data_IF_402465237980
#
_entry.id   IF_402465237980
#
_cell.length_a   1.000
_cell.length_b   1.000
_cell.length_c   1.000
_cell.angle_alpha   90.00
_cell.angle_beta   90.00
_cell.angle_gamma   90.00
#
_symmetry.space_group_name_H-M   'P 1'
#
loop_
_entity.id
_entity.type
_entity.pdbx_description
1 polymer ?
#
# COMPACT_ATOMS: atom_id res chain seq x y z
N UNK A 1 -11.95 20.22 17.04
CA UNK A 1 -10.80 21.43 16.77
C UNK A 1 -11.00 22.34 15.69
N UNK A 2 -10.20 23.62 15.59
CA UNK A 2 -10.33 24.01 14.31
C UNK A 2 -9.14 23.71 13.66
N UNK A 3 -9.62 23.59 12.16
CA UNK A 3 -8.99 22.99 11.25
C UNK A 3 -6.82 22.93 11.26
N UNK A 4 -6.83 24.48 11.24
CA UNK A 4 -5.87 25.05 11.01
C UNK A 4 -4.89 24.98 12.48
N UNK A 5 -5.48 24.04 13.78
CA UNK A 5 -4.85 24.40 14.55
C UNK A 5 -4.32 22.48 14.73
N UNK A 6 -5.03 21.62 13.77
CA UNK A 6 -4.69 20.34 13.20
C UNK A 6 -3.53 20.24 12.57
N UNK A 7 -3.40 21.10 11.38
CA UNK A 7 -2.34 21.35 10.53
C UNK A 7 -1.06 21.58 11.39
N UNK A 8 -0.88 22.57 11.82
CA UNK A 8 -0.12 23.10 12.86
C UNK A 8 0.77 22.23 13.78
N UNK A 9 -0.35 21.64 14.64
CA UNK A 9 -0.10 20.64 15.52
C UNK A 9 1.18 19.35 14.77
N UNK A 10 0.29 18.68 13.31
CA UNK A 10 0.85 17.83 12.80
C UNK A 10 2.28 17.97 11.88
N UNK A 11 2.34 19.31 11.59
CA UNK A 11 3.50 20.02 10.92
C UNK A 11 4.98 19.88 12.10
N UNK A 12 4.22 20.22 13.60
CA UNK A 12 5.34 20.10 14.49
C UNK A 12 5.79 19.46 14.85
N UNK A 13 4.74 18.11 15.27
CA UNK A 13 5.06 16.70 15.65
C UNK A 13 6.18 16.29 14.60
N UNK A 14 6.32 16.37 13.07
CA UNK A 14 6.48 15.71 11.84
C UNK A 14 7.74 16.76 11.87
N UNK A 15 8.21 17.60 12.03
CA UNK A 15 9.19 18.35 12.14
C UNK A 15 10.11 18.33 13.09
N UNK A 16 10.09 17.70 14.25
CA UNK A 16 10.23 17.17 15.50
C UNK A 16 10.82 15.50 15.16
N UNK A 17 10.44 14.86 14.45
CA UNK A 17 10.34 13.34 13.83
C UNK A 17 12.20 13.65 12.89
N UNK A 18 11.79 14.60 11.91
CA UNK A 18 12.88 14.90 11.39
C UNK A 18 13.85 15.78 11.67
N UNK A 19 13.61 16.37 13.16
CA UNK A 19 14.95 16.73 14.19
C UNK A 19 15.87 15.63 14.86
N UNK A 20 15.26 14.26 14.77
CA UNK A 20 15.73 13.71 15.97
C UNK A 20 16.28 12.50 14.64
N UNK A 21 16.83 11.29 16.17
CA UNK A 21 18.09 10.70 15.71
C UNK A 21 17.27 9.59 14.55
N UNK A 22 16.35 9.28 14.25
CA UNK A 22 15.88 8.44 13.56
C UNK A 22 16.30 8.59 11.95
N UNK A 23 16.68 7.59 11.44
CA UNK A 23 17.75 6.72 10.43
C UNK A 23 17.17 5.99 9.48
N UNK A 24 17.66 5.30 8.39
CA UNK A 24 17.39 4.37 7.81
C UNK A 24 18.65 3.26 8.57
N UNK A 25 19.61 3.85 8.89
CA UNK A 25 20.41 2.63 9.76
C UNK A 25 20.21 1.93 10.95
N UNK A 26 19.02 2.33 11.67
CA UNK A 26 18.39 1.86 12.33
C UNK A 26 17.76 0.02 11.99
N UNK A 27 17.98 -0.90 13.19
CA UNK A 27 17.82 -1.81 12.76
C UNK A 27 16.34 -1.84 12.86
N UNK A 28 15.45 -1.14 13.77
CA UNK A 28 14.46 -1.32 13.83
C UNK A 28 13.16 -0.11 13.19
N UNK A 29 14.04 0.82 12.80
CA UNK A 29 13.50 1.40 11.47
C UNK A 29 13.20 0.94 10.57
N UNK A 30 14.46 0.03 9.70
CA UNK A 30 13.95 -0.64 8.51
C UNK A 30 13.39 -1.63 8.62
N UNK A 31 12.82 -2.65 9.91
CA UNK A 31 12.31 -3.84 10.29
C UNK A 31 10.66 -3.14 10.08
N UNK A 32 10.33 -2.07 10.60
CA UNK A 32 9.19 -1.38 10.19
C UNK A 32 8.80 -1.24 8.58
N UNK A 33 9.72 -1.02 8.09
CA UNK A 33 9.33 -0.90 6.36
C UNK A 33 9.73 -2.18 5.77
N UNK A 34 9.89 -2.92 6.14
CA UNK A 34 9.92 -4.52 5.75
C UNK A 34 8.51 -5.42 6.10
N UNK A 35 8.38 -4.67 7.51
CA UNK A 35 6.68 -5.40 7.78
C UNK A 35 5.49 -4.95 6.41
N UNK A 36 6.45 -3.45 5.74
CA UNK A 36 5.32 -2.88 5.08
C UNK A 36 5.87 -3.58 3.71
N UNK A 37 6.20 -4.24 3.37
CA UNK A 37 6.72 -4.35 2.25
C UNK A 37 8.17 -4.07 0.83
N UNK A 38 8.61 -3.06 1.71
CA UNK A 38 9.78 -3.07 1.15
C UNK A 38 11.16 -4.23 1.39
N UNK A 39 11.36 -4.05 0.06
CA UNK A 39 12.75 -4.95 0.19
C UNK A 39 14.19 -4.67 0.49
N UNK A 40 15.01 -5.83 1.21
CA UNK A 40 16.54 -5.17 1.47
C UNK A 40 16.92 -4.50 0.88
N UNK A 41 17.24 -5.14 -0.24
CA UNK A 41 17.47 -4.35 -1.59
C UNK A 41 17.18 -2.62 -1.70
N UNK A 42 15.94 -2.80 -1.60
CA UNK A 42 15.21 -1.10 -1.81
C UNK A 42 15.79 -0.35 -0.46
N UNK A 43 15.93 -1.12 0.80
CA UNK A 43 16.36 0.01 2.46
C UNK A 43 18.05 -0.10 1.70
N UNK A 44 18.31 -0.99 1.30
CA UNK A 44 19.92 -0.60 1.45
C UNK A 44 20.49 0.50 -0.14
N UNK A 45 19.56 0.82 -0.76
CA UNK A 45 19.73 1.87 -1.74
C UNK A 45 19.20 3.44 -1.29
N UNK A 46 18.64 3.20 0.19
CA UNK A 46 18.56 4.40 0.69
C UNK A 46 19.80 5.14 1.69
N UNK A 47 20.03 6.57 1.54
CA UNK A 47 20.52 7.18 2.51
C UNK A 47 20.41 7.24 4.12
N UNK A 48 20.81 7.58 4.99
CA UNK A 48 20.03 7.56 6.20
C UNK A 48 18.82 8.50 6.56
N UNK A 49 19.15 9.74 5.40
CA UNK A 49 18.62 11.05 5.59
C UNK A 49 16.30 10.41 5.64
N UNK A 50 16.53 9.42 4.37
CA UNK A 50 15.22 9.03 4.05
C UNK A 50 14.38 8.49 4.72
N UNK A 51 14.89 7.47 5.38
CA UNK A 51 13.92 6.62 6.27
C UNK A 51 13.86 7.12 7.27
N UNK A 52 12.90 7.05 8.15
CA UNK A 52 12.19 7.31 9.92
C UNK A 52 11.47 6.18 10.31
N UNK A 53 11.06 5.24 9.85
CA UNK A 53 9.98 4.49 10.08
C UNK A 53 8.24 4.87 10.25
N UNK A 54 8.02 5.86 9.32
CA UNK A 54 6.95 6.42 9.30
C UNK A 54 5.78 5.87 8.55
N UNK A 55 6.15 4.99 7.27
CA UNK A 55 5.39 4.15 6.55
C UNK A 55 4.49 3.64 6.96
N UNK A 56 3.47 3.10 6.54
CA UNK A 56 2.20 1.92 6.49
C UNK A 56 1.78 1.16 5.21
N UNK A 57 3.01 0.79 4.22
CA UNK A 57 2.82 0.15 3.08
C UNK A 57 4.01 0.49 1.74
N UNK A 58 3.45 0.06 1.18
CA UNK A 58 4.65 0.33 -0.20
C UNK A 58 4.07 0.21 -1.50
N UNK A 59 3.96 1.61 -1.65
CA UNK A 59 3.21 2.31 -2.92
C UNK A 59 3.66 2.07 -3.91
N UNK A 60 4.95 2.02 -4.19
CA UNK A 60 5.77 1.66 -5.38
C UNK A 60 5.54 0.17 -5.73
N UNK A 61 4.84 -0.88 -5.37
CA UNK A 61 4.49 -1.81 -5.27
C UNK A 61 3.26 -2.09 -6.56
N UNK A 62 2.37 -1.24 -6.66
CA UNK A 62 1.31 -0.93 -7.04
C UNK A 62 1.15 0.04 -7.98
N UNK A 63 2.00 0.92 -8.00
CA UNK A 63 1.72 1.85 -8.87
C UNK A 63 2.95 1.63 -10.31
N UNK A 64 2.85 0.75 -10.56
CA UNK A 64 3.61 -0.20 -11.80
C UNK A 64 4.55 1.09 -12.52
N UNK A 65 5.54 1.79 -12.28
CA UNK A 65 6.05 3.12 -12.16
C UNK A 65 7.10 2.18 -13.58
N UNK A 66 6.63 3.28 -14.50
CA UNK A 66 7.76 2.84 -16.12
C UNK A 66 9.07 3.44 -15.86
N UNK A 67 10.03 3.59 -17.07
CA UNK A 67 10.86 4.68 -17.36
C UNK A 67 10.46 6.07 -18.08
N UNK A 68 11.31 6.90 -18.23
CA UNK A 68 10.17 8.00 -19.01
C UNK A 68 9.53 8.77 -17.97
N UNK A 69 8.43 7.85 -17.12
CA UNK A 69 7.49 8.80 -16.46
C UNK A 69 7.19 9.61 -15.50
N UNK A 70 6.98 10.62 -15.50
CA UNK A 70 6.76 12.02 -14.16
C UNK A 70 5.43 11.18 -13.44
N UNK A 71 6.45 11.01 -11.79
CA UNK A 71 6.23 10.52 -10.60
C UNK A 71 5.79 11.74 -9.65
N UNK A 72 4.62 11.80 -8.92
CA UNK A 72 4.76 12.56 -7.81
C UNK A 72 4.24 11.61 -6.37
N UNK A 73 5.36 11.89 -5.58
CA UNK A 73 5.04 11.77 -3.91
C UNK A 73 4.54 12.53 -2.92
N UNK A 74 3.23 12.17 -2.35
CA UNK A 74 2.66 13.07 -1.42
C UNK A 74 2.66 12.76 -0.23
N UNK A 75 3.43 13.60 0.58
CA UNK A 75 3.75 13.45 1.62
C UNK A 75 5.11 12.73 1.86
N UNK A 76 6.27 13.32 1.35
CA UNK A 76 7.10 12.69 0.65
C UNK A 76 8.33 12.53 2.01
N UNK A 77 8.10 13.19 3.02
CA UNK A 77 8.81 13.23 3.92
C UNK A 77 10.46 13.65 3.79
N UNK A 78 11.34 12.44 4.34
CA UNK A 78 12.72 12.89 3.86
C UNK A 78 12.94 11.43 2.41
N UNK A 79 11.93 11.34 1.43
CA UNK A 79 12.36 11.21 -0.07
C UNK A 79 12.48 9.43 -0.15
N UNK A 80 12.56 9.29 0.89
CA UNK A 80 12.07 7.60 0.93
C UNK A 80 12.00 6.98 -0.68
N UNK A 81 10.47 7.23 -0.79
CA UNK A 81 9.30 6.54 -1.70
C UNK A 81 10.03 7.39 -3.32
N UNK A 82 10.44 8.65 -2.96
CA UNK A 82 10.93 9.40 -4.15
C UNK A 82 12.10 8.81 -4.84
N UNK A 83 13.46 8.50 -3.43
CA UNK A 83 14.42 7.75 -4.46
C UNK A 83 14.18 6.22 -4.77
N UNK A 84 13.52 5.52 -3.96
CA UNK A 84 13.26 4.47 -4.98
C UNK A 84 12.26 4.41 -6.27
N UNK A 85 11.57 5.06 -6.40
CA UNK A 85 11.12 5.98 -7.45
C UNK A 85 11.63 6.10 -8.63
N UNK A 86 13.15 7.23 -8.17
CA UNK A 86 13.56 7.61 -9.46
C UNK A 86 14.55 6.36 -9.71
N UNK A 87 14.72 5.21 -9.44
CA UNK A 87 15.64 3.99 -9.98
C UNK A 87 14.49 3.54 -10.98
N UNK A 88 13.32 3.51 -10.99
CA UNK A 88 12.33 2.88 -11.61
C UNK A 88 12.16 3.77 -12.90
N UNK A 89 11.78 5.35 -12.98
CA UNK A 89 11.66 5.84 -14.31
C UNK A 89 12.89 6.17 -14.48
N UNK A 90 14.04 6.09 -14.46
CA UNK A 90 15.18 5.92 -14.90
C UNK A 90 15.75 7.39 -15.63
N UNK A 91 16.73 7.84 -16.40
CA UNK A 91 17.17 9.44 -16.39
C UNK A 91 16.23 10.01 -17.17
N UNK A 92 15.58 9.37 -17.87
CA UNK A 92 14.73 10.94 -18.90
C UNK A 92 13.31 10.86 -18.21
N UNK A 93 12.93 9.76 -16.76
CA UNK A 93 12.01 9.97 -15.97
C UNK A 93 12.20 11.60 -14.99
N UNK A 94 11.11 11.24 -14.39
CA UNK A 94 11.20 12.67 -12.81
C UNK A 94 10.26 11.85 -12.14
N UNK A 95 11.10 12.73 -10.51
CA UNK A 95 10.33 12.36 -9.73
C UNK A 95 10.54 13.72 -8.79
N UNK A 96 8.93 13.59 -8.06
CA UNK A 96 8.72 15.25 -7.44
C UNK A 96 8.06 15.13 -6.06
N UNK A 97 8.87 15.13 -4.85
CA UNK A 97 8.29 15.04 -3.80
C UNK A 97 7.73 16.56 -3.28
N UNK A 98 6.90 16.17 -2.99
CA UNK A 98 5.51 16.96 -2.16
C UNK A 98 5.45 17.07 -0.46
N UNK A 99 5.97 17.96 0.50
CA UNK A 99 5.77 17.97 1.93
C UNK A 99 5.22 19.52 1.98
N UNK A 100 4.73 19.38 3.30
CA UNK A 100 4.47 20.93 4.13
C UNK A 100 5.78 21.17 4.79
N UNK A 101 6.51 20.21 5.66
CA UNK A 101 7.17 20.29 6.52
C UNK A 101 8.46 20.83 5.95
N UNK A 102 9.10 21.94 6.33
CA UNK A 102 10.55 22.37 5.80
C UNK A 102 11.66 21.48 6.59
N UNK A 103 11.45 20.80 7.29
CA UNK A 103 13.05 20.00 8.03
C UNK A 103 12.96 18.64 7.63
N UNK A 104 11.66 18.23 6.81
CA UNK A 104 11.64 16.81 6.00
C UNK A 104 12.10 17.40 4.82
N UNK A 105 11.88 18.16 4.21
CA UNK A 105 12.45 18.26 2.56
C UNK A 105 14.04 18.85 2.84
N UNK A 106 14.70 19.27 4.30
CA UNK A 106 16.08 19.51 3.95
C UNK A 106 16.49 18.20 4.08
N UNK A 107 16.31 16.80 4.85
CA UNK A 107 16.66 15.85 4.58
C UNK A 107 16.44 14.99 3.00
N UNK A 108 15.24 15.55 2.62
CA UNK A 108 15.48 14.76 1.56
C UNK A 108 16.10 15.46 0.50
N UNK A 109 16.44 16.87 0.37
CA UNK A 109 17.27 17.31 -0.73
C UNK A 109 18.60 16.89 -0.36
N UNK A 110 19.01 16.64 1.19
CA UNK A 110 20.55 16.64 1.58
C UNK A 110 20.73 14.58 0.94
N UNK A 111 19.63 13.75 1.22
CA UNK A 111 19.27 12.52 0.22
C UNK A 111 19.44 12.58 -1.00
N UNK A 112 18.98 13.41 -1.99
CA UNK A 112 18.99 14.01 -3.49
C UNK A 112 20.48 14.04 -3.66
N UNK A 113 21.06 14.95 -2.76
CA UNK A 113 22.89 15.63 -2.96
C UNK A 113 23.43 14.02 -3.16
N UNK A 114 23.67 13.44 -1.53
CA UNK A 114 24.22 12.36 -1.70
C UNK A 114 24.25 11.03 -2.61
N UNK A 115 23.05 10.94 -3.28
CA UNK A 115 22.40 10.14 -4.28
C UNK A 115 22.89 10.83 -5.55
N UNK A 116 23.41 11.68 -5.46
CA UNK A 116 23.80 12.40 -7.09
C UNK A 116 22.18 12.44 -8.21
N UNK A 117 21.27 12.85 -7.73
CA UNK A 117 19.65 12.49 -8.53
C UNK A 117 19.31 13.67 -9.14
N UNK A 118 19.26 13.81 -10.33
CA UNK A 118 19.41 15.27 -11.04
C UNK A 118 17.93 15.09 -11.58
N UNK A 119 17.42 14.00 -11.47
CA UNK A 119 15.64 13.40 -12.20
C UNK A 119 15.11 13.61 -10.79
N UNK A 120 15.03 14.27 -9.73
CA UNK A 120 14.26 14.34 -8.21
C UNK A 120 13.94 15.87 -8.25
N UNK A 121 12.73 16.33 -7.75
CA UNK A 121 12.95 17.74 -7.16
C UNK A 121 11.89 17.80 -6.04
N UNK A 122 11.98 18.69 -5.05
CA UNK A 122 11.01 18.77 -3.91
C UNK A 122 10.27 20.09 -3.90
N UNK A 123 8.93 20.38 -3.46
CA UNK A 123 8.42 20.96 -3.31
C UNK A 123 7.51 21.55 -1.88
N UNK A 124 7.64 22.71 -1.08
CA UNK A 124 6.84 22.87 -0.39
C UNK A 124 5.43 23.24 -0.24
N UNK A 125 4.49 22.54 -0.40
CA UNK A 125 3.17 22.34 -0.14
C UNK A 125 2.39 21.64 0.51
N UNK A 126 1.06 21.94 0.76
CA UNK A 126 0.06 20.68 1.69
C UNK A 126 -0.36 20.39 -0.15
N UNK A 127 -0.92 18.99 0.40
CA UNK A 127 -1.18 18.01 -0.78
C UNK A 127 -2.91 18.66 -1.37
N UNK A 128 -3.55 19.13 -0.81
CA UNK A 128 -4.40 20.05 -1.20
C UNK A 128 -4.32 20.85 -1.87
N UNK A 129 -3.31 21.13 -1.88
CA UNK A 129 -3.26 22.19 -3.35
C UNK A 129 -1.52 22.20 -4.15
N UNK A 130 -1.50 21.54 -4.77
CA UNK A 130 -0.59 21.20 -5.37
C UNK A 130 0.08 22.11 -6.34
N UNK A 131 1.78 22.64 -6.21
CA UNK A 131 2.13 23.84 -7.35
C UNK A 131 2.51 23.17 -8.80
N UNK A 132 1.84 22.48 -8.76
CA UNK A 132 1.91 21.35 -10.21
C UNK A 132 0.55 21.82 -11.37
N UNK A 133 0.95 22.03 -12.33
CA UNK A 133 -0.15 22.08 -13.70
C UNK A 133 -0.81 20.94 -14.11
N UNK A 134 -2.07 21.35 -14.51
CA UNK A 134 -2.95 20.42 -14.91
C UNK A 134 -2.74 18.96 -16.00
N UNK A 135 -2.76 17.85 -15.69
CA UNK A 135 -2.54 17.09 -16.62
C UNK A 135 -0.82 17.07 -16.93
N UNK A 136 -0.16 16.90 -16.10
CA UNK A 136 1.52 17.23 -15.84
C UNK A 136 1.78 15.76 -15.40
N UNK A 137 1.37 14.89 -14.39
CA UNK A 137 2.02 14.00 -13.93
C UNK A 137 1.31 12.29 -14.73
N UNK A 138 1.81 11.13 -14.89
CA UNK A 138 2.04 10.24 -14.98
C UNK A 138 1.15 9.12 -14.05
N UNK A 139 1.90 9.23 -12.99
CA UNK A 139 1.60 8.45 -11.16
C UNK A 139 1.80 9.13 -10.54
N UNK A 140 0.77 9.26 -9.33
CA UNK A 140 1.02 9.95 -7.91
C UNK A 140 1.01 9.00 -7.13
N UNK A 141 1.70 8.39 -6.08
CA UNK A 141 1.86 7.71 -4.92
C UNK A 141 1.59 8.43 -3.74
N UNK A 142 1.41 8.03 -2.58
CA UNK A 142 1.22 8.02 -1.63
C UNK A 142 1.52 7.48 -0.77
N UNK A 143 1.56 7.66 0.96
CA UNK A 143 2.04 6.71 2.05
C UNK A 143 1.66 7.17 3.44
N UNK A 144 0.56 7.11 3.51
CA UNK A 144 0.04 7.04 4.88
C UNK A 144 -0.17 8.63 5.13
N UNK A 145 -0.55 9.46 4.35
CA UNK A 145 -0.32 11.01 4.61
C UNK A 145 -1.96 11.77 4.67
N UNK A 146 -2.63 11.10 3.40
CA UNK A 146 -3.83 11.58 3.59
C UNK A 146 -5.15 11.45 4.29
N UNK A 147 -4.74 10.51 5.55
CA UNK A 147 -5.48 10.69 6.78
C UNK A 147 -4.73 11.97 7.68
N UNK A 148 -3.88 13.04 7.31
CA UNK A 148 -3.56 13.92 8.57
C UNK A 148 -4.37 15.04 7.69
N UNK A 149 -4.76 14.98 6.45
CA UNK A 149 -5.80 16.00 6.03
C UNK A 149 -6.91 16.09 6.35
N UNK A 150 -7.36 17.70 6.32
CA UNK A 150 -8.81 17.74 7.20
C UNK A 150 -10.04 17.51 5.59
N UNK A 151 -9.42 18.09 4.88
CA UNK A 151 -10.39 18.39 3.72
C UNK A 151 -9.80 16.88 2.68
N UNK A 152 -10.50 15.96 2.59
CA UNK A 152 -9.42 14.83 2.10
C UNK A 152 -10.40 14.69 0.54
N UNK A 153 -11.33 15.53 0.48
CA UNK A 153 -11.98 15.91 -0.99
C UNK A 153 -11.12 16.47 -1.89
N UNK A 154 -10.73 17.60 -1.50
CA UNK A 154 -9.79 18.31 -1.80
C UNK A 154 -8.87 17.92 -2.22
N UNK A 155 -7.65 16.86 -1.65
CA UNK A 155 -6.51 15.84 -2.41
C UNK A 155 -7.06 15.42 -3.34
N UNK A 156 -8.11 14.32 -3.38
CA UNK A 156 -8.26 13.44 -4.15
C UNK A 156 -8.69 14.54 -5.60
N UNK A 157 -9.52 16.11 -5.79
CA UNK A 157 -9.65 16.66 -6.81
C UNK A 157 -8.39 17.39 -7.15
N UNK A 158 -7.13 17.68 -6.55
CA UNK A 158 -5.85 17.88 -6.54
C UNK A 158 -4.91 16.59 -7.70
N UNK A 159 -5.14 15.61 -6.93
CA UNK A 159 -4.77 14.49 -7.29
C UNK A 159 -5.04 14.30 -8.80
N UNK A 160 -6.62 14.31 -9.67
CA UNK A 160 -7.26 14.37 -10.05
C UNK A 160 -6.59 15.18 -11.34
N UNK A 161 -6.76 16.36 -10.94
CA UNK A 161 -6.08 17.86 -11.81
C UNK A 161 -4.64 17.65 -12.15
N UNK A 162 -3.68 16.95 -11.32
CA UNK A 162 -2.18 16.57 -11.91
C UNK A 162 -2.06 16.05 -12.86
N UNK A 163 -3.25 14.83 -13.05
CA UNK A 163 -2.54 13.68 -13.81
C UNK A 163 -3.00 13.93 -14.96
N UNK A 164 -2.58 13.32 -15.55
CA UNK A 164 -2.70 13.16 -17.60
C UNK A 164 -3.93 12.43 -17.44
N UNK A 165 -4.85 12.73 -18.61
CA UNK A 165 -5.30 11.65 -19.57
C UNK A 165 -4.69 10.22 -18.78
N UNK A 166 -5.27 8.98 -18.27
CA UNK A 166 -5.03 7.77 -18.51
C UNK A 166 -3.54 7.48 -17.46
N UNK A 167 -3.74 8.52 -16.50
CA UNK A 167 -2.68 8.19 -15.25
C UNK A 167 -3.44 7.58 -14.03
N UNK A 168 -2.81 7.43 -13.36
CA UNK A 168 -3.39 6.66 -11.97
C UNK A 168 -2.53 7.28 -10.42
N UNK A 169 -3.26 6.67 -9.92
CA UNK A 169 -2.90 6.81 -7.93
C UNK A 169 -2.57 5.63 -7.80
N UNK A 170 -1.59 5.31 -6.65
CA UNK A 170 -1.38 4.17 -6.18
C UNK A 170 -0.76 4.86 -4.86
N UNK A 171 -1.58 4.50 -3.76
CA UNK A 171 -1.83 4.72 -2.26
C UNK A 171 -1.57 4.07 -1.37
N UNK A 172 -0.64 3.31 -0.10
CA UNK A 172 -0.49 2.87 1.05
C UNK A 172 -1.01 3.64 2.12
N UNK A 173 -2.36 3.59 3.02
CA UNK A 173 -3.05 4.28 3.98
C UNK A 173 -3.86 3.68 4.73
N UNK A 174 -3.83 4.32 5.82
CA UNK A 174 -5.05 3.60 7.13
C UNK A 174 -6.56 3.79 6.69
N UNK A 175 -6.96 2.91 6.49
CA UNK A 175 -8.40 2.68 6.47
C UNK A 175 -9.19 2.48 7.43
N UNK A 176 -10.54 2.80 7.72
CA UNK A 176 -11.02 2.24 8.99
C UNK A 176 -12.39 0.75 8.55
N UNK A 177 -11.95 0.15 9.06
CA UNK A 177 -13.39 -1.38 8.88
C UNK A 177 -14.52 -1.03 9.06
N UNK A 178 -14.61 -0.15 10.42
CA UNK A 178 -15.81 0.36 11.20
C UNK A 178 -15.50 1.54 11.81
N UNK A 179 -16.61 2.58 12.73
CA UNK A 179 -16.59 3.28 13.66
C UNK A 179 -15.69 3.17 14.52
N UNK A 180 -14.60 4.16 14.94
CA UNK A 180 -13.78 4.43 16.04
C UNK A 180 -14.70 4.95 17.36
N UNK A 181 -14.20 4.33 18.51
CA UNK A 181 -14.80 4.73 19.45
C UNK A 181 -14.30 6.13 19.59
N UNK A 182 -15.89 7.18 20.36
CA UNK A 182 -15.31 8.40 20.41
C UNK A 182 -13.94 9.12 21.00
N UNK A 183 -13.65 8.39 22.14
CA UNK A 183 -12.43 9.47 23.08
C UNK A 183 -11.01 8.92 21.80
N UNK A 184 -11.04 7.93 20.74
CA UNK A 184 -10.14 7.22 19.78
C UNK A 184 -9.99 8.52 19.21
N UNK A 185 -11.10 8.55 18.02
CA UNK A 185 -11.93 9.43 17.29
C UNK A 185 -11.37 11.17 18.10
N UNK A 186 -11.69 11.59 18.80
CA UNK A 186 -10.77 12.78 19.31
C UNK A 186 -9.48 13.30 19.77
N UNK A 187 -8.74 12.10 20.15
CA UNK A 187 -7.48 12.08 20.30
C UNK A 187 -6.55 12.46 19.19
N UNK A 188 -5.91 13.37 19.59
CA UNK A 188 -4.78 14.19 19.11
C UNK A 188 -3.56 13.19 17.93
N UNK A 189 -3.15 12.41 19.10
CA UNK A 189 -2.19 11.36 19.15
C UNK A 189 -2.65 10.56 17.92
N UNK A 190 -3.82 10.01 18.26
CA UNK A 190 -4.59 9.02 17.20
C UNK A 190 -4.52 9.61 15.44
N UNK A 191 -4.76 10.85 16.05
CA UNK A 191 -4.91 11.96 14.62
C UNK A 191 -3.45 11.97 14.09
N UNK A 192 -2.44 12.35 14.33
CA UNK A 192 -0.75 12.70 14.32
C UNK A 192 -0.20 11.10 13.72
N UNK A 193 -0.86 10.02 14.30
CA UNK A 193 -0.55 8.58 14.21
C UNK A 193 -1.31 8.04 12.99
N UNK A 194 -2.26 8.84 11.96
CA UNK A 194 -3.10 8.43 11.00
C UNK A 194 -4.05 7.42 11.43
N UNK A 195 -4.73 7.16 12.48
CA UNK A 195 -5.70 6.41 12.96
C UNK A 195 -7.11 7.50 12.86
N UNK A 196 -7.28 8.24 13.96
CA UNK A 196 -8.49 8.92 14.13
C UNK A 196 -8.66 9.89 12.83
N UNK A 197 -7.96 10.35 11.99
CA UNK A 197 -7.98 10.70 10.63
C UNK A 197 -8.59 10.12 9.61
N UNK A 198 -8.50 8.54 9.85
CA UNK A 198 -9.12 7.55 9.24
C UNK A 198 -10.11 7.76 8.52
N UNK A 199 -10.69 7.42 7.36
CA UNK A 199 -12.08 6.92 7.02
C UNK A 199 -12.59 5.60 6.57
N UNK A 200 -13.68 5.42 6.43
CA UNK A 200 -13.96 3.74 6.46
C UNK A 200 -13.82 3.37 5.04
N UNK A 201 -13.26 2.50 4.62
CA UNK A 201 -12.95 1.88 3.34
C UNK A 201 -13.95 2.27 2.04
N UNK A 202 -15.14 1.85 2.79
CA UNK A 202 -16.36 2.26 1.50
C UNK A 202 -16.39 3.93 1.33
N UNK A 203 -15.88 4.74 2.35
CA UNK A 203 -15.96 6.20 2.38
C UNK A 203 -15.02 6.80 1.45
N UNK A 204 -13.42 5.85 1.61
CA UNK A 204 -12.13 6.22 0.90
C UNK A 204 -12.64 5.69 -0.65
N UNK A 205 -13.40 4.84 -1.18
CA UNK A 205 -13.45 4.35 -2.57
C UNK A 205 -14.78 5.16 -3.03
N UNK A 206 -15.52 5.65 -2.31
CA UNK A 206 -16.75 6.34 -2.60
C UNK A 206 -16.22 7.90 -3.24
N UNK A 207 -15.23 8.50 -2.24
CA UNK A 207 -14.74 9.66 -2.47
C UNK A 207 -13.80 10.03 -3.68
N UNK A 208 -12.69 9.08 -4.10
CA UNK A 208 -12.48 8.69 -5.22
C UNK A 208 -13.48 8.41 -6.59
N UNK A 209 -14.47 7.94 -6.24
CA UNK A 209 -15.53 7.74 -7.31
C UNK A 209 -15.84 9.33 -7.61
N UNK A 210 -15.93 10.04 -6.41
CA UNK A 210 -16.90 11.73 -6.34
C UNK A 210 -15.77 12.54 -7.07
N UNK A 211 -14.81 12.59 -6.76
CA UNK A 211 -13.95 12.97 -7.48
C UNK A 211 -13.17 12.64 -8.83
N UNK A 212 -13.60 11.72 -9.51
CA UNK A 212 -13.95 11.48 -11.13
C UNK A 212 -12.88 10.25 -11.10
N UNK A 213 -12.11 9.36 -10.36
CA UNK A 213 -11.31 8.95 -10.42
C UNK A 213 -12.32 7.70 -11.08
N UNK A 214 -11.83 6.67 -11.62
CA UNK A 214 -12.38 5.12 -12.55
C UNK A 214 -11.84 4.26 -11.92
N UNK A 215 -12.24 2.98 -12.06
CA UNK A 215 -10.98 1.85 -11.87
C UNK A 215 -11.02 1.80 -10.19
N UNK A 216 -11.73 1.95 -9.23
CA UNK A 216 -11.51 2.55 -7.84
C UNK A 216 -11.12 0.75 -7.16
N UNK A 217 -10.05 0.82 -7.12
CA UNK A 217 -9.78 -0.48 -6.04
C UNK A 217 -9.33 -0.35 -4.98
N UNK A 218 -9.93 -0.58 -3.68
CA UNK A 218 -9.44 -0.48 -2.28
C UNK A 218 -9.06 -1.60 -1.35
N UNK A 219 -8.01 -2.43 -0.85
CA UNK A 219 -8.16 -3.60 -0.99
C UNK A 219 -7.35 -3.70 0.69
N UNK A 220 -7.68 -4.25 1.50
CA UNK A 220 -6.96 -4.40 3.16
C UNK A 220 -6.13 -5.56 2.42
N UNK A 221 -4.83 -5.48 2.88
CA UNK A 221 -3.69 -6.10 2.90
C UNK A 221 -3.24 -7.50 3.96
N UNK A 222 -3.74 -6.78 4.95
CA UNK A 222 -3.87 -8.51 6.18
C UNK A 222 -2.63 -7.69 6.73
N UNK A 223 -1.67 -6.40 6.54
CA UNK A 223 -0.74 -6.51 7.29
C UNK A 223 -1.00 -5.95 8.73
N UNK A 224 -0.71 -6.46 9.63
CA UNK A 224 -0.31 -6.12 11.50
C UNK A 224 0.03 -4.81 11.64
N UNK A 225 -1.16 -3.94 12.43
CA UNK A 225 -0.99 -2.48 12.57
C UNK A 225 0.27 -2.00 13.93
N UNK A 226 0.11 -3.59 14.80
CA UNK A 226 0.93 -3.29 15.73
C UNK A 226 2.86 -3.38 15.39
N UNK A 227 2.60 -3.78 14.26
CA UNK A 227 3.74 -3.25 13.83
C UNK A 227 4.81 -2.06 14.38
N UNK A 228 4.18 -0.76 14.61
CA UNK A 228 4.25 0.41 15.19
C UNK A 228 4.83 0.36 16.56
N UNK A 229 4.10 -0.50 17.16
CA UNK A 229 4.37 -0.76 18.81
C UNK A 229 5.74 -1.71 19.04
N UNK A 230 5.99 -2.44 18.11
CA UNK A 230 7.42 -2.86 18.39
C UNK A 230 8.65 -1.72 17.80
N UNK A 231 8.23 -0.76 17.42
CA UNK A 231 9.17 0.05 17.40
C UNK A 231 9.33 1.07 19.17
N UNK A 232 8.25 1.20 19.18
CA UNK A 232 8.66 1.67 20.86
C UNK A 232 9.51 0.77 21.77
N UNK A 233 9.45 -0.53 22.03
CA UNK A 233 10.16 -1.58 23.03
C UNK A 233 11.36 -1.27 22.43
N UNK A 234 11.86 -0.83 21.31
CA UNK A 234 13.38 -0.39 21.11
C UNK A 234 14.09 0.41 21.67
N UNK A 235 13.10 1.26 23.14
CA UNK A 235 13.92 2.20 23.91
C UNK A 235 14.60 1.33 25.09
N UNK A 236 15.11 1.25 24.78
CA UNK A 236 16.38 1.16 26.48
C UNK A 236 15.94 -0.36 27.35
N UNK A 237 16.25 -1.22 27.28
CA UNK A 237 16.47 -2.24 28.19
C UNK A 237 17.54 -2.77 28.30
N UNK A 238 18.38 -2.10 28.97
CA UNK A 238 19.78 -2.48 29.79
C UNK A 238 20.51 -3.87 29.42
N UNK A 239 21.72 -3.74 28.73
CA UNK A 239 22.84 -4.74 29.29
C UNK A 239 23.90 -3.74 30.45
N UNK A 240 23.54 -4.12 32.01
CA UNK A 240 23.91 -3.61 32.37
C UNK A 240 25.53 -3.58 33.06
N UNK A 241 25.76 -2.31 33.07
CA UNK A 241 27.29 -2.03 34.02
C UNK A 241 26.73 -1.31 35.21
N UNK A 242 26.98 -1.30 36.08
CA UNK A 242 26.77 -0.47 37.63
C UNK A 242 27.84 0.54 37.51
N UNK A 243 27.02 1.63 37.92
CA UNK A 243 27.76 2.75 38.86
C UNK A 243 26.63 3.42 39.25
N UNK A 244 26.53 3.90 40.92
CA UNK A 244 25.70 4.76 41.37
C UNK A 244 26.49 5.73 41.89
N UNK A 245 25.62 6.99 41.71
CA UNK A 245 25.88 8.25 42.15
C UNK A 245 26.34 9.29 40.48
N UNK A 246 25.11 9.88 40.16
CA UNK A 246 25.45 11.51 39.95
C UNK A 246 24.28 12.27 39.64
N UNK A 247 24.18 13.38 39.96
CA UNK A 247 23.00 14.35 39.81
C UNK A 247 21.67 14.16 39.06
N UNK A 248 20.65 14.02 39.74
CA UNK A 248 19.66 14.94 40.17
C UNK A 248 19.38 16.55 40.05
N UNK A 249 19.50 16.49 38.57
CA UNK A 249 18.86 17.84 37.90
C UNK A 249 18.94 17.95 36.61
N UNK A 250 18.06 17.27 35.83
CA UNK A 250 17.78 17.41 34.58
C UNK A 250 16.28 16.65 34.27
N UNK A 251 15.18 17.30 35.17
CA UNK A 251 13.65 17.02 35.18
C UNK A 251 13.17 18.18 34.34
N UNK A 252 13.74 18.19 32.88
CA UNK A 252 13.18 19.27 32.11
C UNK A 252 12.63 18.18 30.92
N UNK A 253 11.26 18.39 30.13
CA UNK A 253 10.23 17.31 29.70
C UNK A 253 10.16 16.56 28.42
N UNK A 254 10.73 15.43 28.90
CA UNK A 254 11.52 14.60 27.77
C UNK A 254 10.13 14.71 26.62
N UNK A 255 9.94 15.43 25.61
CA UNK A 255 8.66 15.63 24.92
C UNK A 255 8.88 13.82 24.25
N UNK A 256 7.59 13.49 24.35
CA UNK A 256 7.11 12.35 24.01
C UNK A 256 6.87 12.13 22.46
N UNK A 257 7.74 10.92 22.08
CA UNK A 257 7.94 11.03 20.58
C UNK A 257 6.82 10.66 19.83
N UNK A 258 6.58 11.11 18.32
CA UNK A 258 5.45 10.41 17.83
C UNK A 258 5.18 8.91 17.59
N UNK A 259 6.21 8.18 17.95
CA UNK A 259 6.19 6.98 18.45
C UNK A 259 5.36 6.20 19.22
N UNK A 260 5.73 6.89 20.46
CA UNK A 260 5.56 6.40 21.85
C UNK A 260 3.86 7.32 22.06
N UNK A 261 3.64 8.24 21.49
CA UNK A 261 1.87 8.72 21.21
C UNK A 261 1.57 7.93 20.64
N UNK A 262 1.74 7.06 19.16
CA UNK A 262 1.21 6.25 18.68
C UNK A 262 1.10 4.91 19.31
N UNK A 263 2.18 4.45 19.86
CA UNK A 263 1.80 2.73 20.73
C UNK A 263 0.95 3.58 21.98
N UNK A 264 0.86 4.36 22.22
CA UNK A 264 0.25 4.29 23.57
C UNK A 264 -1.47 4.53 23.39
N UNK A 265 -1.55 4.96 22.21
CA UNK A 265 -2.82 5.12 21.63
C UNK A 265 -3.39 3.73 21.48
N UNK A 266 -2.05 2.99 20.63
CA UNK A 266 -2.55 1.67 19.82
C UNK A 266 -2.56 0.27 21.20
N UNK A 267 -2.52 0.84 22.80
CA UNK A 267 -2.29 0.09 23.48
C UNK A 267 -3.78 0.01 24.59
N UNK A 268 -4.55 1.37 24.51
CA UNK A 268 -6.02 1.29 24.55
C UNK A 268 -6.82 0.80 23.95
N UNK A 269 -6.83 0.14 22.43
CA UNK A 269 -7.61 -0.57 21.73
C UNK A 269 -7.11 -1.40 20.74
N UNK A 270 -7.80 -2.27 20.16
CA UNK A 270 -7.31 -3.19 19.37
C UNK A 270 -7.02 -2.36 17.79
N UNK A 271 -6.38 -1.67 17.32
CA UNK A 271 -6.40 -1.20 16.07
C UNK A 271 -6.51 -2.12 15.07
N UNK A 272 -6.39 -3.59 14.93
CA UNK A 272 -6.71 -4.45 13.76
C UNK A 272 -7.69 -4.94 13.81
N UNK A 273 -9.15 -4.54 14.71
CA UNK A 273 -10.49 -4.30 15.12
C UNK A 273 -11.05 -3.29 14.68
N UNK A 274 -10.40 -2.30 14.29
CA UNK A 274 -10.93 -1.17 14.02
C UNK A 274 -10.69 -0.24 12.53
N UNK A 275 -9.17 -1.02 12.18
CA UNK A 275 -8.35 -0.42 10.92
C UNK A 275 -7.77 -1.36 9.99
N UNK A 276 -7.11 -1.27 9.04
CA UNK A 276 -6.69 -1.84 8.11
C UNK A 276 -5.75 -0.67 7.37
N UNK A 277 -4.43 -1.56 7.05
CA UNK A 277 -3.56 -0.95 6.24
C UNK A 277 -4.06 -1.57 5.22
N UNK A 278 -4.33 -0.56 3.70
CA UNK A 278 -5.35 -0.37 2.78
C UNK A 278 -4.00 -0.30 1.69
N UNK A 279 -4.45 -0.53 0.32
CA UNK A 279 -3.52 -0.48 -0.72
C UNK A 279 -4.77 0.07 -1.53
N UNK A 280 -4.68 1.57 -2.20
CA UNK A 280 -5.55 2.29 -3.22
C UNK A 280 -5.07 2.48 -4.39
N UNK A 281 -5.92 1.66 -5.43
CA UNK A 281 -5.58 2.07 -6.92
C UNK A 281 -6.85 2.92 -7.74
N UNK A 282 -6.39 4.11 -8.73
CA UNK A 282 -7.10 4.18 -9.01
C UNK A 282 -7.17 5.09 -10.60
N UNK A 283 -7.61 5.04 -11.24
CA UNK A 283 -7.05 5.69 -12.72
C UNK A 283 -8.00 7.01 -13.06
N UNK A 284 -7.83 7.65 -13.99
CA UNK A 284 -7.88 9.29 -14.27
C UNK A 284 -8.51 8.73 -15.96
N UNK A 285 -9.65 8.62 -16.34
CA UNK A 285 -10.01 8.41 -17.78
C UNK A 285 -9.48 9.21 -18.43
N UNK A 286 -9.31 8.85 -19.69
CA UNK A 286 -8.81 10.32 -20.74
C UNK A 286 -9.70 10.68 -21.58
N UNK A 287 -9.35 11.52 -22.26
CA UNK A 287 -10.77 11.85 -23.12
C UNK A 287 -11.47 11.39 -23.80
N UNK A 288 -12.93 11.30 -23.50
CA UNK A 288 -13.97 10.07 -24.62
C UNK A 288 -14.16 11.21 -25.51
N UNK A 289 -13.15 10.90 -27.09
CA UNK A 289 -14.01 11.67 -27.97
C UNK A 289 -15.68 10.99 -28.05
N UNK A 290 -16.25 11.67 -28.10
CA UNK A 290 -18.27 12.07 -27.96
C UNK A 290 -17.79 10.46 -28.97
N UNK A 291 -19.37 9.84 -28.53
CA UNK A 291 -20.57 9.08 -28.65
C UNK A 291 -19.89 8.65 -30.25
N UNK A 292 -19.15 7.84 -30.73
CA UNK A 292 -20.03 6.75 -31.82
C UNK A 292 -19.50 5.00 -31.41
N UNK A 293 -20.25 4.47 -31.15
CA UNK A 293 -20.17 2.85 -31.00
C UNK A 293 -18.96 2.08 -30.48
N UNK A 294 -20.60 1.35 -29.77
CA UNK A 294 -19.96 -0.11 -29.62
C UNK A 294 -18.62 -0.94 -28.70
N UNK A 295 -18.44 -1.11 -27.82
CA UNK A 295 -17.43 -1.70 -27.06
C UNK A 295 -16.53 -1.98 -27.89
N UNK A 296 -15.19 -2.04 -28.14
CA UNK A 296 -14.19 -2.60 -28.43
C UNK A 296 -13.62 -2.89 -27.24
N UNK A 297 -14.04 -3.98 -26.50
CA UNK A 297 -13.18 -4.90 -25.12
C UNK A 297 -11.94 -4.97 -26.15
N UNK A 298 -11.57 -3.74 -25.51
CA UNK A 298 -9.63 -5.01 -25.97
C UNK A 298 -9.48 -6.14 -25.23
N UNK A 299 -9.70 -7.14 -25.81
CA UNK A 299 -9.18 -8.33 -25.63
C UNK A 299 -7.76 -8.71 -24.95
N UNK A 300 -7.92 -9.01 -23.69
CA UNK A 300 -6.15 -9.24 -22.70
C UNK A 300 -6.28 -10.58 -22.54
N UNK A 301 -4.74 -10.98 -22.41
CA UNK A 301 -4.43 -12.17 -21.93
C UNK A 301 -4.27 -12.85 -21.01
N UNK A 302 -4.98 -12.94 -20.22
CA UNK A 302 -4.69 -13.88 -18.93
C UNK A 302 -3.99 -15.31 -18.88
N UNK A 303 -3.03 -15.42 -18.30
CA UNK A 303 -2.16 -16.97 -18.19
C UNK A 303 -2.22 -17.57 -16.49
N UNK A 304 -2.23 -18.42 -16.16
CA UNK A 304 -2.48 -18.98 -14.76
C UNK A 304 -1.51 -20.07 -14.80
N UNK A 305 -0.29 -19.52 -13.91
CA UNK A 305 0.54 -20.99 -13.71
C UNK A 305 0.15 -21.67 -12.01
N UNK A 306 -0.48 -22.54 -12.27
CA UNK A 306 -0.70 -23.22 -10.59
C UNK A 306 0.15 -24.41 -10.27
N UNK A 307 0.09 -24.33 -9.04
CA UNK A 307 1.18 -25.74 -8.17
C UNK A 307 0.72 -26.56 -8.39
N UNK A 308 1.80 -27.78 -8.48
CA UNK A 308 1.41 -28.86 -9.19
C UNK A 308 0.33 -29.92 -8.51
N UNK A 309 -0.51 -30.51 -9.09
CA UNK A 309 -1.59 -30.54 -8.91
C UNK A 309 -2.16 -32.45 -9.78
N UNK A 310 -3.56 -32.73 -9.27
CA UNK A 310 -3.53 -34.01 -10.06
C UNK A 310 -4.14 -33.81 -11.42
N UNK A 311 -5.06 -32.84 -11.50
CA UNK A 311 -5.73 -32.74 -12.83
C UNK A 311 -5.76 -30.97 -12.87
N UNK A 312 -5.91 -30.74 -14.01
CA UNK A 312 -5.94 -29.08 -14.40
C UNK A 312 -7.29 -28.39 -14.17
N UNK A 313 -8.10 -28.64 -12.97
CA UNK A 313 -8.99 -28.10 -12.18
C UNK A 313 -8.78 -28.04 -10.97
N UNK A 314 -7.97 -29.16 -10.61
CA UNK A 314 -7.67 -29.26 -9.22
C UNK A 314 -8.67 -30.00 -8.10
N UNK A 315 -9.50 -30.35 -8.53
CA UNK A 315 -11.23 -30.79 -8.22
C UNK A 315 -10.79 -32.58 -7.96
N UNK A 316 -9.91 -33.53 -8.38
CA UNK A 316 -9.44 -34.74 -8.24
C UNK A 316 -8.70 -34.98 -7.10
N UNK A 317 -9.82 -35.80 -6.12
CA UNK A 317 -8.71 -36.22 -4.59
C UNK A 317 -9.88 -36.44 -3.59
N UNK A 318 -9.49 -37.12 -2.78
CA UNK A 318 -10.02 -36.95 -1.73
C UNK A 318 -10.64 -35.88 -0.26
N UNK A 319 -9.70 -34.50 -0.81
CA UNK A 319 -10.01 -33.19 0.15
C UNK A 319 -9.39 -32.23 -1.40
N UNK A 320 -10.73 -31.64 -1.91
CA UNK A 320 -11.04 -30.72 -2.88
C UNK A 320 -10.92 -29.14 -2.31
N UNK A 321 -9.25 -28.62 -2.53
CA UNK A 321 -9.46 -26.83 -2.18
C UNK A 321 -10.87 -26.35 -2.71
N UNK A 322 -11.90 -26.20 -1.87
CA UNK A 322 -12.75 -24.68 -2.02
C UNK A 322 -12.55 -23.85 -3.13
N UNK A 323 -11.33 -23.25 -3.26
CA UNK A 323 -11.15 -22.25 -3.58
C UNK A 323 -11.41 -22.67 -5.49
N UNK A 324 -10.75 -24.15 -5.66
CA UNK A 324 -10.09 -24.28 -6.93
C UNK A 324 -11.57 -24.05 -7.77
N UNK A 325 -12.66 -24.75 -7.80
CA UNK A 325 -13.92 -24.34 -8.77
C UNK A 325 -14.65 -23.22 -8.36
N UNK A 326 -14.46 -22.79 -7.61
CA UNK A 326 -14.62 -20.95 -7.66
C UNK A 326 -14.01 -20.10 -8.73
N UNK A 327 -12.22 -20.71 -8.55
CA UNK A 327 -11.11 -19.53 -9.11
C UNK A 327 -11.74 -20.42 -10.75
N UNK A 328 -12.18 -21.89 -11.05
CA UNK A 328 -12.04 -22.09 -12.25
C UNK A 328 -13.36 -21.57 -13.15
N UNK A 329 -14.55 -21.12 -12.60
CA UNK A 329 -15.64 -20.68 -12.96
C UNK A 329 -15.59 -18.79 -12.86
N UNK A 330 -13.98 -18.59 -12.56
CA UNK A 330 -13.91 -17.29 -12.70
C UNK A 330 -13.19 -17.62 -14.10
N UNK A 331 -12.37 -17.98 -14.17
CA UNK A 331 -11.57 -18.18 -15.46
C UNK A 331 -12.22 -18.37 -16.61
N UNK A 332 -13.57 -18.86 -16.40
CA UNK A 332 -14.48 -19.55 -17.51
C UNK A 332 -15.31 -17.83 -17.97
N UNK A 333 -15.44 -17.38 -16.75
CA UNK A 333 -16.56 -15.98 -16.69
C UNK A 333 -15.30 -15.34 -17.75
N UNK A 334 -14.21 -15.15 -17.52
CA UNK A 334 -13.06 -14.35 -18.07
C UNK A 334 -13.12 -14.45 -19.53
N UNK A 335 -13.29 -15.93 -20.29
CA UNK A 335 -13.19 -16.49 -21.34
C UNK A 335 -14.91 -16.13 -22.12
N UNK A 336 -15.60 -15.85 -21.45
CA UNK A 336 -17.25 -15.58 -21.39
C UNK A 336 -17.55 -13.82 -21.83
N UNK A 337 -16.49 -12.81 -21.21
CA UNK A 337 -16.43 -11.82 -21.78
C UNK A 337 -15.17 -11.59 -22.56
N UNK A 338 -14.56 -12.31 -23.35
CA UNK A 338 -13.53 -12.00 -24.40
C UNK A 338 -12.57 -12.14 -24.52
N UNK A 339 -11.69 -12.61 -23.08
CA UNK A 339 -10.51 -12.60 -22.96
C UNK A 339 -10.37 -13.86 -23.50
N UNK A 340 -8.39 -13.51 -23.69
CA UNK A 340 -7.67 -15.04 -23.80
C UNK A 340 -7.32 -15.09 -22.46
N UNK A 341 -7.63 -16.72 -22.27
CA UNK A 341 -7.45 -17.45 -20.85
C UNK A 341 -6.46 -18.59 -20.97
N UNK A 342 -5.22 -18.94 -20.35
CA UNK A 342 -3.96 -19.89 -20.43
C UNK A 342 -4.54 -20.13 -19.02
N UNK A 343 -3.98 -21.61 -18.82
CA UNK A 343 -4.15 -22.27 -17.15
C UNK A 343 -2.98 -23.48 -17.73
N UNK A 344 -2.32 -23.20 -16.70
CA UNK A 344 -0.97 -24.36 -16.85
C UNK A 344 -0.67 -24.86 -15.00
N UNK A 345 -0.59 -25.92 -15.37
CA UNK A 345 -0.24 -27.33 -14.04
C UNK A 345 1.07 -27.67 -14.16
N UNK A 346 2.37 -26.88 -12.95
CA UNK A 346 3.36 -27.50 -13.12
C UNK A 346 3.56 -28.76 -13.53
N UNK A 347 2.96 -29.78 -12.71
CA UNK A 347 2.84 -31.90 -12.89
C UNK A 347 2.49 -31.63 -13.97
N UNK A 348 1.86 -30.73 -15.27
CA UNK A 348 1.39 -31.51 -16.45
C UNK A 348 2.32 -30.76 -17.83
N UNK A 349 2.78 -29.94 -17.03
CA UNK A 349 3.05 -28.95 -18.06
C UNK A 349 4.28 -27.89 -17.79
N UNK A 350 5.17 -28.92 -17.38
CA UNK A 350 6.96 -28.30 -16.87
C UNK A 350 7.35 -26.96 -17.31
N UNK A 351 7.30 -27.56 -19.35
CA UNK A 351 7.68 -26.74 -19.93
C UNK A 351 7.56 -25.15 -20.18
N UNK A 352 6.11 -24.94 -19.87
CA UNK A 352 5.49 -23.32 -19.74
C UNK A 352 6.18 -23.13 -18.91
N UNK A 353 6.19 -23.10 -17.59
CA UNK A 353 7.50 -23.10 -16.12
C UNK A 353 8.69 -22.34 -16.88
N UNK A 354 9.17 -22.92 -17.69
CA UNK A 354 10.75 -22.83 -17.89
C UNK A 354 10.57 -21.78 -19.18
N UNK A 355 9.82 -22.14 -20.08
CA UNK A 355 9.74 -21.26 -21.25
C UNK A 355 9.58 -19.94 -21.17
N UNK A 356 9.13 -18.98 -20.01
CA UNK A 356 8.41 -18.40 -19.52
C UNK A 356 9.55 -17.44 -18.37
N UNK A 357 9.94 -16.49 -18.48
CA UNK A 357 11.24 -16.47 -17.80
C UNK A 357 11.09 -15.24 -16.63
N UNK A 358 10.18 -14.80 -16.65
CA UNK A 358 9.86 -14.08 -15.22
C UNK A 358 9.22 -15.48 -14.36
N UNK A 359 8.28 -16.21 -14.53
CA UNK A 359 8.25 -17.12 -14.09
C UNK A 359 9.13 -18.35 -13.35
N UNK A 360 10.09 -18.68 -14.28
CA UNK A 360 11.39 -19.60 -14.71
C UNK A 360 12.26 -18.95 -13.27
N UNK A 361 12.25 -17.62 -13.50
CA UNK A 361 13.07 -16.99 -12.33
C UNK A 361 12.40 -16.79 -10.61
N UNK A 362 11.15 -16.38 -10.98
CA UNK A 362 10.46 -16.59 -10.07
C UNK A 362 10.66 -17.63 -9.47
N UNK A 363 10.04 -18.88 -9.70
CA UNK A 363 10.30 -20.06 -8.71
C UNK A 363 11.80 -20.86 -8.72
N UNK A 364 13.01 -20.49 -9.05
CA UNK A 364 14.46 -20.71 -8.85
C UNK A 364 14.82 -20.03 -7.97
N UNK A 365 13.96 -18.63 -7.40
CA UNK A 365 14.43 -17.88 -6.05
C UNK A 365 13.28 -17.99 -5.08
N UNK A 366 12.19 -18.85 -5.45
CA UNK A 366 11.44 -18.48 -4.11
C UNK A 366 10.42 -19.68 -4.19
N UNK A 367 10.94 -20.64 -4.89
CA UNK A 367 10.75 -22.08 -4.86
C UNK A 367 9.12 -22.09 -5.59
N UNK A 368 8.56 -23.48 -5.18
CA UNK A 368 7.30 -23.60 -5.63
C UNK A 368 5.65 -22.88 -4.73
N UNK A 369 6.71 -22.09 -3.70
CA UNK A 369 5.20 -21.25 -2.77
C UNK A 369 4.90 -20.22 -3.44
N UNK A 370 5.23 -18.96 -4.25
CA UNK A 370 5.02 -18.86 -5.05
C UNK A 370 3.73 -18.58 -5.97
N UNK A 371 3.75 -20.02 -6.08
CA UNK A 371 2.45 -20.20 -6.99
C UNK A 371 0.98 -20.45 -5.99
N UNK A 372 -0.03 -19.86 -6.56
CA UNK A 372 -0.29 -19.84 -8.08
C UNK A 372 -0.16 -18.49 -8.54
N UNK A 373 0.44 -18.34 -9.99
CA UNK A 373 1.49 -16.91 -9.89
C UNK A 373 0.33 -16.64 -11.35
N UNK A 374 -0.19 -15.50 -11.33
CA UNK A 374 -1.31 -14.98 -12.50
C UNK A 374 -0.81 -14.02 -13.32
N UNK A 375 -0.90 -13.93 -14.36
CA UNK A 375 -0.05 -13.11 -15.43
C UNK A 375 -1.26 -12.15 -16.17
N UNK A 376 -1.18 -10.82 -16.59
CA UNK A 376 -2.26 -10.10 -17.74
C UNK A 376 -1.20 -9.66 -18.26
N UNK A 377 -1.21 -9.71 -19.63
CA UNK A 377 -0.76 -9.32 -20.67
C UNK A 377 0.97 -9.34 -20.34
N UNK A 378 1.57 -10.91 -20.11
CA UNK A 378 2.88 -10.62 -19.54
C UNK A 378 3.43 -9.97 -18.92
N UNK A 379 2.79 -9.16 -17.70
CA UNK A 379 3.12 -9.10 -16.46
C UNK A 379 2.29 -9.77 -15.11
N UNK A 380 3.11 -9.64 -14.50
CA UNK A 380 2.70 -10.81 -13.05
C UNK A 380 1.82 -10.01 -11.68
N UNK A 381 0.22 -10.15 -11.02
CA UNK A 381 -0.47 -9.87 -11.17
C UNK A 381 -0.93 -10.37 -9.49
N UNK A 382 -0.46 -11.41 -9.77
CA UNK A 382 -1.15 -12.33 -8.42
C UNK A 382 0.44 -13.24 -8.15
N UNK A 383 0.48 -13.59 -6.77
CA UNK A 383 1.44 -14.75 -6.82
C UNK A 383 0.95 -15.51 -4.93
N UNK A 384 1.56 -16.74 -5.07
CA UNK A 384 0.66 -17.31 -4.01
C UNK A 384 -0.69 -17.58 -3.02
N UNK A 385 -1.63 -16.90 -3.88
CA UNK A 385 -2.92 -17.04 -3.88
C UNK A 385 -4.13 -17.22 -5.21
N UNK A 386 -5.20 -18.12 -5.22
CA UNK A 386 -5.79 -17.53 -6.40
C UNK A 386 -6.91 -16.69 -6.13
N UNK A 387 -6.66 -15.42 -7.55
CA UNK A 387 -7.65 -14.40 -7.45
C UNK A 387 -8.97 -14.37 -7.28
N UNK A 388 -9.73 -13.54 -6.58
CA UNK A 388 -11.81 -13.75 -6.61
C UNK A 388 -11.66 -13.11 -8.21
N UNK A 389 -13.00 -13.24 -8.79
CA UNK A 389 -13.51 -12.29 -9.72
C UNK A 389 -13.39 -10.67 -9.56
N UNK A 390 -13.33 -10.45 -8.31
CA UNK A 390 -13.06 -9.15 -8.65
C UNK A 390 -11.96 -8.67 -9.07
N UNK A 391 -10.65 -9.59 -8.58
CA UNK A 391 -9.46 -9.16 -8.60
C UNK A 391 -9.37 -9.19 -9.92
N UNK A 392 -10.03 -10.26 -10.93
CA UNK A 392 -9.72 -9.97 -12.48
C UNK A 392 -10.96 -9.19 -13.15
N UNK A 393 -11.94 -8.97 -12.63
CA UNK A 393 -12.67 -7.54 -13.09
C UNK A 393 -11.47 -6.40 -12.91
N UNK A 394 -10.92 -6.36 -12.06
CA UNK A 394 -10.03 -5.08 -11.71
C UNK A 394 -8.46 -4.84 -12.79
N UNK A 395 -8.25 -6.60 -13.24
CA UNK A 395 -7.05 -6.44 -14.26
C UNK A 395 -7.52 -6.38 -15.69
N UNK A 396 -8.56 -7.08 -16.13
CA UNK A 396 -9.16 -7.62 -17.10
C UNK A 396 -10.28 -6.00 -17.73
N UNK A 397 -11.12 -5.66 -16.56
CA UNK A 397 -12.23 -4.67 -17.09
C UNK A 397 -12.48 -3.20 -16.43
N UNK A 398 -12.12 -1.81 -16.94
CA UNK A 398 -12.27 -1.10 -17.15
C UNK A 398 -13.71 -1.33 -16.86
N UNK A 399 -14.64 -1.44 -15.62
CA UNK A 399 -16.05 -1.62 -15.34
C UNK A 399 -16.70 -2.78 -14.59
N UNK A 400 -16.84 -2.13 -13.30
CA UNK A 400 -17.27 -2.71 -12.43
C UNK A 400 -18.83 -3.54 -12.75
N UNK A 401 -18.72 -4.53 -11.46
CA UNK A 401 -19.85 -5.20 -10.85
C UNK A 401 -19.98 -6.20 -9.63
N UNK A 402 -19.76 -5.42 -8.43
CA UNK A 402 -19.80 -6.10 -7.19
C UNK A 402 -21.58 -6.73 -7.11
N UNK A 403 -20.71 -8.10 -5.95
CA UNK A 403 -21.67 -8.27 -5.57
C UNK A 403 -20.95 -9.50 -4.43
N UNK A 404 -20.61 -9.13 -3.21
CA UNK A 404 -21.32 -10.10 -1.83
C UNK A 404 -20.04 -11.11 -0.95
N UNK A 405 -19.56 -10.44 -0.10
CA UNK A 405 -19.05 -11.41 0.33
C UNK A 405 -20.22 -12.73 1.31
N UNK A 406 -19.47 -13.55 1.41
CA UNK A 406 -20.35 -14.36 2.53
C UNK A 406 -19.19 -14.50 3.50
N UNK A 407 -19.93 -14.02 5.05
CA UNK A 407 -18.92 -14.31 6.40
C UNK A 407 -20.05 -15.79 6.40
N UNK A 408 -18.66 -16.90 6.78
CA UNK A 408 -18.94 -18.33 7.10
C UNK A 408 -19.46 -17.65 8.97
N UNK A 409 -20.76 -18.19 9.38
CA UNK A 409 -21.55 -18.39 10.95
C UNK A 409 -20.46 -19.78 11.04
N UNK A 410 -19.91 -19.82 12.66
CA UNK A 410 -19.70 -20.80 13.21
C UNK A 410 -20.88 -21.70 13.70
N UNK A 411 -21.50 -22.99 13.43
CA UNK A 411 -22.51 -23.43 13.61
C UNK A 411 -22.43 -25.01 13.71
N UNK A 412 -22.11 -25.52 15.38
CA UNK A 412 -21.86 -26.86 14.71
C UNK A 412 -20.62 -27.55 15.19
N UNK A 413 -20.36 -27.44 16.09
CA UNK A 413 -19.44 -29.10 17.06
C UNK A 413 -20.57 -30.08 16.89
N UNK A 414 -19.32 -31.05 15.92
CA UNK A 414 -20.24 -32.37 16.27
C UNK A 414 -20.21 -33.44 17.37
N UNK A 415 -20.68 -33.90 17.88
CA UNK A 415 -20.14 -35.14 19.10
C UNK A 415 -21.32 -35.66 18.86
N UNK A 416 -21.56 -36.82 17.73
CA UNK A 416 -22.03 -37.67 17.79
C UNK A 416 -21.28 -39.47 18.67
N UNK A 417 -21.85 -39.90 19.92
CA UNK A 417 -21.60 -40.76 20.07
C UNK A 417 -23.45 -41.07 20.98
N UNK A 418 -23.97 -42.82 20.50
CA UNK A 418 -24.52 -43.69 20.63
C UNK A 418 -25.17 -43.87 21.86
N UNK A 419 -26.57 -43.83 22.07
CA UNK A 419 -27.31 -45.00 22.55
C UNK A 419 -28.81 -44.31 22.45
N UNK A 420 -29.76 -45.26 22.88
CA UNK A 420 -31.07 -45.72 22.77
C UNK A 420 -31.85 -44.32 23.64
N UNK A 421 -32.73 -44.18 22.32
CA UNK A 421 -34.45 -45.10 23.66
C UNK A 421 -35.66 -44.60 22.45
#
# INVERSE_FOLDING_TARGET
MKERMIIDDVRDQYAGVARGELTNESTAIRSIASAFGYSEDELNQLPAEANMGLSCGNPLALAGIREGEVVVDLGCGGGMDVFLAAGKVGAEGRVIGIDMTTEMLERARAGQQKLGLTNVEFHQATIDQLPLPDNSVDCVISNCVINLVPDKSAVFEEILRVLKPGGRVAISDIALKQELPADIKESVEAYVGCISGAILIDEYRRSLEQAGFTSVVVTDTGADLNAYAMASDSGCCGGGGCDADADQAAAEAKEKSLHDGLASAMQSFDANAYAASVRVHALKDGPTNSASNFQEKTMKTVQVFDKPMCCSTGVCGPDVDPVLPKFAADLDWLKGQGHQVERYNLAQQPQAFIENKAIHQLISTAGTDCLPVVMVDGQIVSQAAYPSREDFAGWVGAAAASQGLPVAKPDGGCCGSSGCC
#
